data_IF_780524057699
#
_entry.id   IF_780524057699
#
_cell.length_a   1.000
_cell.length_b   1.000
_cell.length_c   1.000
_cell.angle_alpha   90.00
_cell.angle_beta   90.00
_cell.angle_gamma   90.00
#
_symmetry.space_group_name_H-M   'P 1'
#
loop_
_entity.id
_entity.type
_entity.pdbx_description
1 polymer ?
#
# COMPACT_ATOMS: atom_id res chain seq x y z
N UNK A 1 -7.41 3.10 2.92
CA UNK A 1 -7.11 1.91 1.65
C UNK A 1 -6.11 0.96 3.06
N UNK A 2 -6.85 -0.02 3.25
CA UNK A 2 -6.40 -1.05 3.49
C UNK A 2 -5.98 -2.71 3.58
N UNK A 3 -5.30 -3.55 4.08
CA UNK A 3 -4.99 -4.74 4.56
C UNK A 3 -5.69 -5.12 5.85
N UNK A 4 -7.08 -5.83 5.45
CA UNK A 4 -7.81 -6.21 6.36
C UNK A 4 -7.36 -7.61 6.00
N UNK A 5 -6.93 -7.95 7.35
CA UNK A 5 -6.92 -9.99 7.42
C UNK A 5 -7.23 -9.82 8.62
N UNK A 6 -7.86 -11.13 9.26
CA UNK A 6 -8.42 -11.53 10.33
C UNK A 6 -7.71 -12.55 11.06
N UNK A 7 -6.45 -12.39 10.86
CA UNK A 7 -5.62 -13.61 11.41
C UNK A 7 -5.92 -14.47 12.22
N UNK A 8 -5.73 -15.59 12.84
CA UNK A 8 -6.17 -16.54 14.16
C UNK A 8 -5.60 -15.66 15.70
N UNK A 9 -4.73 -14.81 15.62
CA UNK A 9 -4.06 -14.44 16.66
C UNK A 9 -4.22 -12.83 16.42
N UNK A 10 -5.02 -11.99 15.48
CA UNK A 10 -5.53 -10.20 15.77
C UNK A 10 -6.12 -9.90 15.01
N UNK A 11 -6.93 -9.17 15.58
CA UNK A 11 -8.07 -8.30 14.56
C UNK A 11 -7.59 -6.76 14.17
N UNK A 12 -7.38 -6.67 12.86
CA UNK A 12 -6.82 -5.56 12.34
C UNK A 12 -8.13 -5.29 11.66
N UNK A 13 -8.45 -4.10 12.19
CA UNK A 13 -9.52 -2.98 11.26
C UNK A 13 -8.83 -2.36 10.53
N UNK A 14 -9.69 -2.14 9.07
CA UNK A 14 -9.46 -1.22 7.83
C UNK A 14 -8.73 0.07 8.86
N UNK A 15 -8.41 0.87 7.66
CA UNK A 15 -8.19 2.44 8.20
C UNK A 15 -7.16 2.79 8.63
N UNK A 16 -7.15 2.22 10.22
CA UNK A 16 -5.93 2.56 11.50
C UNK A 16 -5.03 2.44 11.42
N UNK A 17 -3.87 3.16 11.20
CA UNK A 17 -2.25 3.22 11.33
C UNK A 17 -1.83 2.88 12.79
N UNK A 18 -0.85 2.13 12.58
CA UNK A 18 -0.15 1.08 13.91
C UNK A 18 0.15 2.59 14.82
N UNK A 19 0.63 2.61 16.34
CA UNK A 19 0.96 3.54 16.80
C UNK A 19 2.18 4.32 16.90
N UNK A 20 2.84 3.32 16.23
CA UNK A 20 4.28 3.93 15.54
C UNK A 20 4.61 4.53 14.52
N UNK A 21 2.75 5.06 13.97
CA UNK A 21 2.80 5.62 12.45
C UNK A 21 3.36 7.36 13.28
N UNK A 22 4.20 8.55 12.88
CA UNK A 22 3.81 9.34 13.63
C UNK A 22 2.51 10.58 13.17
N UNK A 23 1.87 10.67 14.59
CA UNK A 23 0.77 11.36 14.42
C UNK A 23 1.21 13.10 14.38
N UNK A 24 1.05 13.43 13.14
CA UNK A 24 1.31 14.68 12.61
C UNK A 24 2.41 15.65 13.19
N UNK A 25 3.84 15.56 12.82
CA UNK A 25 4.37 16.68 13.34
C UNK A 25 3.70 17.84 12.14
N UNK A 26 3.69 19.24 12.84
CA UNK A 26 2.93 20.28 11.97
C UNK A 26 4.23 20.78 10.91
N UNK A 27 3.42 19.97 9.68
CA UNK A 27 4.28 20.01 7.90
C UNK A 27 3.89 18.97 7.33
N UNK A 28 2.53 18.71 7.45
CA UNK A 28 2.21 17.84 6.67
C UNK A 28 1.83 17.91 4.86
N UNK A 29 3.27 18.07 4.44
CA UNK A 29 3.62 18.18 2.69
C UNK A 29 4.27 17.47 2.20
N UNK A 30 4.23 16.74 1.50
CA UNK A 30 5.21 15.87 0.89
C UNK A 30 5.62 16.59 -0.22
N UNK A 31 6.96 16.98 0.21
CA UNK A 31 7.69 17.43 -1.03
C UNK A 31 9.45 17.13 -0.18
N UNK A 32 10.38 16.53 -0.38
CA UNK A 32 11.36 16.02 0.30
C UNK A 32 10.75 15.03 1.33
N UNK A 33 10.06 15.21 1.74
CA UNK A 33 9.33 13.67 2.83
C UNK A 33 10.15 13.86 3.97
N UNK A 34 9.65 12.07 4.49
CA UNK A 34 10.42 11.48 5.74
C UNK A 34 10.83 9.65 5.55
N UNK A 35 11.47 9.19 5.06
CA UNK A 35 12.02 7.90 5.24
C UNK A 35 10.64 7.32 6.18
N UNK A 36 8.93 6.41 5.99
CA UNK A 36 8.50 5.33 6.85
C UNK A 36 8.89 5.04 7.79
N UNK A 37 9.14 4.66 9.10
CA UNK A 37 9.13 3.71 10.04
C UNK A 37 8.94 2.07 9.17
N UNK A 38 9.72 1.17 8.76
CA UNK A 38 9.56 -0.27 8.39
C UNK A 38 7.63 -0.27 9.20
N UNK A 39 6.39 -1.26 8.44
CA UNK A 39 5.53 -1.47 8.43
C UNK A 39 4.88 -0.96 9.12
N UNK A 40 4.75 1.06 8.96
CA UNK A 40 3.99 1.47 9.75
C UNK A 40 3.11 2.30 8.83
N UNK A 41 3.29 1.49 7.78
CA UNK A 41 2.35 1.75 6.56
C UNK A 41 1.82 0.34 6.03
N UNK A 42 1.31 -0.52 6.65
CA UNK A 42 1.14 -1.90 6.36
C UNK A 42 0.32 -1.78 4.93
N UNK A 43 -0.85 -1.31 4.37
CA UNK A 43 -1.13 -1.10 3.01
C UNK A 43 -0.51 -1.31 2.07
N UNK A 44 0.64 -0.57 2.16
CA UNK A 44 1.89 0.08 0.95
C UNK A 44 2.35 -1.03 0.26
N UNK A 45 1.69 -1.33 -0.95
CA UNK A 45 2.08 -2.22 -2.16
C UNK A 45 3.43 -1.60 -2.77
N UNK A 46 4.37 -2.85 -3.07
CA UNK A 46 5.33 -2.48 -4.37
C UNK A 46 5.25 -2.69 -6.07
N UNK A 47 4.74 -2.28 -6.39
CA UNK A 47 4.30 -2.70 -7.52
C UNK A 47 5.64 -3.10 -8.82
N UNK A 48 6.36 -4.61 -9.11
CA UNK A 48 7.37 -4.40 -10.03
C UNK A 48 6.50 -5.25 -11.08
N UNK A 49 6.64 -4.69 -12.22
CA UNK A 49 6.12 -4.57 -13.63
C UNK A 49 6.88 -5.01 -14.95
N UNK A 50 6.56 -6.31 -14.81
CA UNK A 50 7.52 -6.43 -16.29
C UNK A 50 7.62 -6.06 -17.97
N UNK A 51 8.33 -5.44 -18.74
CA UNK A 51 7.84 -5.18 -19.68
C UNK A 51 8.44 -6.09 -20.89
N UNK A 52 8.27 -6.15 -22.03
CA UNK A 52 9.02 -7.04 -23.43
C UNK A 52 9.65 -5.83 -23.57
N UNK A 53 11.03 -6.86 -23.83
CA UNK A 53 12.85 -6.17 -23.44
C UNK A 53 13.43 -6.06 -22.44
N UNK A 54 12.90 -6.77 -21.57
CA UNK A 54 13.77 -6.66 -20.33
C UNK A 54 13.56 -5.55 -19.40
N UNK A 55 12.71 -4.44 -19.30
CA UNK A 55 12.10 -3.37 -18.63
C UNK A 55 10.79 -3.36 -17.75
N UNK A 56 11.66 -2.89 -16.57
CA UNK A 56 11.10 -2.91 -15.43
C UNK A 56 9.96 -1.89 -15.40
N UNK A 57 9.08 -1.23 -15.21
CA UNK A 57 8.30 -0.39 -14.90
C UNK A 57 7.66 -0.63 -13.10
N UNK A 58 7.62 0.57 -12.60
CA UNK A 58 8.22 0.79 -10.94
C UNK A 58 6.62 1.39 -10.51
N UNK A 59 5.70 0.71 -9.58
CA UNK A 59 4.63 1.66 -9.33
C UNK A 59 4.42 1.52 -7.87
N UNK A 60 3.11 2.19 -7.51
CA UNK A 60 2.79 1.87 -6.04
C UNK A 60 1.54 1.10 -5.92
N UNK A 61 1.07 0.40 -4.93
CA UNK A 61 -0.21 0.24 -4.92
C UNK A 61 -0.90 0.07 -3.73
N UNK A 62 -2.03 -0.26 -2.98
CA UNK A 62 -2.50 -0.20 -1.97
C UNK A 62 -3.46 -1.12 -1.75
N UNK A 63 -3.32 -2.27 -0.68
CA UNK A 63 -3.76 -3.39 -0.69
C UNK A 63 -5.23 -2.94 0.29
N UNK A 64 -6.19 -3.74 -0.06
CA UNK A 64 -7.63 -3.66 -0.10
C UNK A 64 -8.54 -4.95 0.37
N UNK A 65 -9.41 -4.62 0.54
CA UNK A 65 -10.55 -5.59 1.06
C UNK A 65 -11.54 -5.01 0.54
N UNK A 66 -12.33 -5.95 -0.85
CA UNK A 66 -13.44 -6.15 -1.30
C UNK A 66 -14.60 -6.44 -0.83
N UNK A 67 -14.48 -7.84 0.19
CA UNK A 67 -15.28 -8.56 1.21
C UNK A 67 -15.01 -8.70 2.32
N UNK A 68 -15.67 -8.29 3.69
CA UNK A 68 -15.42 -9.00 4.58
C UNK A 68 -14.86 -10.18 5.03
N UNK A 69 -13.57 -10.67 5.13
CA UNK A 69 -12.80 -11.90 5.40
C UNK A 69 -11.46 -11.52 6.47
N UNK A 70 -10.43 -12.92 6.23
CA UNK A 70 -9.76 -13.25 6.62
C UNK A 70 -8.87 -12.68 5.76
N UNK A 71 -8.98 -11.52 4.91
CA UNK A 71 -7.19 -11.63 4.15
C UNK A 71 -7.90 -10.54 2.97
N UNK A 72 -7.10 -9.74 2.58
CA UNK A 72 -6.57 -8.82 2.00
C UNK A 72 -6.43 -9.26 0.57
N UNK A 73 -6.90 -10.04 -0.78
CA UNK A 73 -6.34 -10.48 -2.06
C UNK A 73 -6.36 -9.49 -2.87
N UNK A 74 -6.52 -8.35 -2.79
CA UNK A 74 -6.70 -6.96 -4.11
C UNK A 74 -5.61 -5.90 -3.73
N UNK A 75 -5.35 -5.78 -4.64
CA UNK A 75 -4.22 -4.10 -4.56
C UNK A 75 -4.70 -3.00 -5.63
N UNK A 76 -5.03 -2.26 -5.23
CA UNK A 76 -5.56 -1.61 -5.92
C UNK A 76 -4.11 -0.19 -6.42
N UNK A 77 -4.53 0.45 -7.50
CA UNK A 77 -3.44 0.69 -8.24
C UNK A 77 -3.58 1.75 -9.35
N UNK A 78 -2.79 2.66 -10.08
CA UNK A 78 -3.38 3.70 -10.77
C UNK A 78 -3.44 2.65 -11.98
N UNK A 79 -4.38 3.02 -12.79
CA UNK A 79 -4.61 2.19 -14.41
C UNK A 79 -3.20 2.35 -14.97
N UNK A 80 -2.88 4.04 -15.25
CA UNK A 80 -1.07 3.89 -15.97
C UNK A 80 -0.21 3.42 -15.61
N UNK A 81 -0.54 2.36 -14.29
CA UNK A 81 0.66 2.22 -13.99
C UNK A 81 0.63 0.19 -14.97
N UNK A 82 -0.31 -0.47 -14.74
CA UNK A 82 -0.89 -1.52 -15.17
C UNK A 82 -1.03 -0.93 -17.11
N UNK A 83 -1.40 -0.11 -17.95
CA UNK A 83 -1.52 0.33 -18.72
C UNK A 83 -0.31 0.54 -19.51
N UNK A 84 0.28 0.15 -20.92
CA UNK A 84 1.29 0.67 -21.25
C UNK A 84 0.54 0.98 -22.68
N UNK A 85 0.64 2.28 -22.65
CA UNK A 85 0.19 3.06 -24.04
C UNK A 85 1.24 3.79 -23.89
N UNK A 86 2.05 3.54 -25.36
CA UNK A 86 3.22 4.61 -25.81
C UNK A 86 2.38 5.50 -26.54
#
# INVERSE_FOLDING_TARGET
MKMCQNQAFANYECGTLPSTFPKSVKGNRISGGSVATPNSIPYQARLVLEKDGNKIKLCGGTLVELKPGNGSQWVLTAAHCTYYAE
#
